data_IF_493181484163
#
_entry.id   IF_493181484163
#
_cell.length_a   1.000
_cell.length_b   1.000
_cell.length_c   1.000
_cell.angle_alpha   90.00
_cell.angle_beta   90.00
_cell.angle_gamma   90.00
#
_symmetry.space_group_name_H-M   'P 1'
#
loop_
_entity.id
_entity.type
_entity.pdbx_description
1 polymer ?
#
# COMPACT_ATOMS: atom_id res chain seq x y z
N UNK A 1 5.98 -30.99 -2.77
CA UNK A 1 5.14 -30.65 -3.97
C UNK A 1 3.86 -31.59 -4.20
N UNK A 2 3.97 -32.62 -3.48
CA UNK A 2 2.25 -33.12 -3.81
C UNK A 2 1.07 -32.78 -3.15
N UNK A 3 1.33 -31.88 -2.14
CA UNK A 3 0.30 -31.47 -1.20
C UNK A 3 -0.51 -29.97 -1.78
N UNK A 4 0.53 -28.99 -2.56
CA UNK A 4 0.12 -28.04 -3.10
C UNK A 4 -1.11 -28.74 -4.58
N UNK A 5 -0.60 -29.06 -5.03
CA UNK A 5 -1.77 -29.63 -6.22
C UNK A 5 -3.38 -30.31 -5.67
N UNK A 6 -3.26 -30.55 -4.97
CA UNK A 6 -4.61 -31.06 -3.86
C UNK A 6 -5.40 -30.09 -3.00
N UNK A 7 -4.76 -29.03 -2.81
CA UNK A 7 -5.71 -27.66 -2.27
C UNK A 7 -6.31 -27.21 -3.70
N UNK A 8 -5.36 -26.60 -4.44
CA UNK A 8 -5.99 -26.26 -5.67
C UNK A 8 -7.04 -26.76 -6.61
N UNK A 9 -7.18 -28.22 -5.94
CA UNK A 9 -8.58 -28.86 -7.01
C UNK A 9 -9.42 -28.61 -5.98
N UNK A 10 -9.49 -28.10 -4.54
CA UNK A 10 -10.89 -28.05 -3.62
C UNK A 10 -11.75 -26.75 -3.64
N UNK A 11 -10.90 -25.39 -4.06
CA UNK A 11 -11.15 -24.11 -4.16
C UNK A 11 -11.26 -23.96 -5.44
N UNK A 12 -10.88 -24.12 -6.31
CA UNK A 12 -11.24 -23.38 -7.88
C UNK A 12 -13.28 -23.87 -8.04
N UNK A 13 -13.86 -22.97 -7.59
CA UNK A 13 -15.54 -23.04 -8.16
C UNK A 13 -15.15 -22.84 -9.55
N UNK A 14 -16.55 -24.45 -10.19
CA UNK A 14 -16.67 -23.46 -11.88
C UNK A 14 -16.91 -22.52 -11.93
N UNK A 15 -16.39 -21.20 -11.98
CA UNK A 15 -17.16 -19.61 -12.46
C UNK A 15 -17.90 -19.93 -13.43
N UNK A 16 -18.49 -20.70 -13.77
CA UNK A 16 -19.14 -20.72 -15.53
C UNK A 16 -20.86 -19.87 -15.30
N UNK A 17 -21.01 -19.99 -14.33
CA UNK A 17 -22.53 -19.29 -13.59
C UNK A 17 -22.33 -17.92 -13.13
N UNK A 18 -23.05 -16.98 -13.21
CA UNK A 18 -23.29 -16.16 -12.34
C UNK A 18 -23.41 -16.42 -10.91
N UNK A 19 -22.36 -16.35 -10.05
CA UNK A 19 -22.67 -16.92 -8.45
C UNK A 19 -23.53 -15.23 -8.05
N UNK A 20 -24.35 -15.67 -6.91
CA UNK A 20 -25.12 -14.58 -6.01
C UNK A 20 -23.83 -14.16 -4.73
N UNK A 21 -24.51 -13.14 -3.99
CA UNK A 21 -23.28 -12.86 -2.98
C UNK A 21 -22.73 -13.74 -2.14
N UNK A 22 -23.48 -14.66 -1.52
CA UNK A 22 -23.51 -15.52 -0.87
C UNK A 22 -22.03 -16.84 -1.14
N UNK A 23 -22.60 -17.45 -2.36
CA UNK A 23 -21.33 -18.28 -3.20
C UNK A 23 -20.38 -17.89 -3.35
N UNK A 24 -20.14 -16.16 -3.71
CA UNK A 24 -18.89 -15.26 -4.45
C UNK A 24 -18.10 -15.31 -2.91
N UNK A 25 -18.97 -14.89 -2.02
CA UNK A 25 -18.50 -14.44 -0.35
C UNK A 25 -17.79 -16.26 -0.02
N UNK A 26 -18.15 -17.04 -0.18
CA UNK A 26 -17.80 -18.54 0.36
C UNK A 26 -16.08 -18.25 -0.71
N UNK A 27 -16.51 -18.28 -2.16
CA UNK A 27 -15.44 -18.57 -2.68
C UNK A 27 -14.09 -17.12 -2.04
N UNK A 28 -14.36 -16.03 -1.75
CA UNK A 28 -13.27 -15.23 -1.21
C UNK A 28 -12.98 -15.34 0.25
N UNK A 29 -13.97 -16.41 1.10
CA UNK A 29 -13.38 -16.42 2.62
C UNK A 29 -12.35 -17.79 2.45
N UNK A 30 -12.91 -18.89 1.57
CA UNK A 30 -12.20 -19.70 1.04
C UNK A 30 -11.10 -19.95 0.49
N UNK A 31 -10.44 -18.93 -0.40
CA UNK A 31 -9.43 -18.23 -0.64
C UNK A 31 -8.37 -17.46 0.19
N UNK A 32 -9.25 -16.75 0.96
CA UNK A 32 -8.43 -15.79 2.03
C UNK A 32 -7.81 -17.17 3.40
N UNK A 33 -8.40 -17.88 3.77
CA UNK A 33 -7.84 -19.21 4.35
C UNK A 33 -6.96 -20.00 3.83
N UNK A 34 -7.10 -20.50 2.18
CA UNK A 34 -5.68 -20.71 1.60
C UNK A 34 -4.80 -20.37 1.55
N UNK A 35 -4.83 -18.55 1.44
CA UNK A 35 -3.82 -17.56 1.51
C UNK A 35 -2.97 -17.55 2.39
N UNK A 36 -3.35 -17.21 3.66
CA UNK A 36 -3.28 -17.34 5.01
C UNK A 36 -2.03 -18.67 5.43
N UNK A 37 -2.78 -19.68 4.60
CA UNK A 37 -1.55 -20.99 5.19
C UNK A 37 -0.17 -20.99 4.45
N UNK A 38 -0.30 -19.86 3.42
CA UNK A 38 0.97 -20.21 2.60
C UNK A 38 1.76 -18.69 2.99
N UNK A 39 2.81 -18.92 3.87
CA UNK A 39 3.42 -17.80 4.09
C UNK A 39 4.33 -17.14 3.22
N UNK A 40 4.15 -15.58 3.32
CA UNK A 40 4.42 -14.57 2.41
C UNK A 40 4.92 -13.43 2.84
N UNK A 41 5.83 -13.82 3.31
CA UNK A 41 6.56 -12.73 3.88
C UNK A 41 7.28 -11.76 2.83
N UNK A 42 7.19 -10.40 2.98
CA UNK A 42 7.67 -9.64 1.94
C UNK A 42 9.12 -10.37 1.92
N UNK A 43 9.19 -10.47 0.07
CA UNK A 43 10.34 -11.00 -0.39
C UNK A 43 10.57 -12.42 -0.42
N UNK A 44 9.42 -13.05 0.00
CA UNK A 44 9.64 -14.74 -0.10
C UNK A 44 8.30 -15.02 -0.58
N UNK A 45 7.65 -14.10 -1.29
CA UNK A 45 6.02 -14.42 -1.65
C UNK A 45 6.23 -15.19 -3.11
N UNK A 46 6.71 -15.87 -3.43
CA UNK A 46 6.99 -16.54 -5.00
C UNK A 46 5.65 -17.96 -4.29
N UNK A 47 5.93 -18.47 -3.46
CA UNK A 47 5.06 -19.73 -3.05
C UNK A 47 3.35 -19.18 -3.22
N UNK A 48 3.21 -18.34 -2.77
CA UNK A 48 1.63 -17.56 -2.88
C UNK A 48 1.53 -17.30 -4.16
N UNK A 49 2.26 -15.86 -4.93
CA UNK A 49 2.11 -15.89 -6.52
C UNK A 49 1.83 -16.83 -7.28
N UNK A 50 2.54 -18.30 -7.09
CA UNK A 50 1.76 -19.22 -8.02
C UNK A 50 0.68 -19.74 -7.54
N UNK A 51 0.35 -19.83 -6.53
CA UNK A 51 -1.17 -20.36 -6.17
C UNK A 51 -1.76 -19.23 -6.31
N UNK A 52 -1.53 -18.18 -6.58
CA UNK A 52 -2.63 -17.09 -6.32
C UNK A 52 -2.97 -17.11 -8.46
N UNK A 53 -1.45 -17.22 -9.00
CA UNK A 53 -1.53 -17.51 -10.29
C UNK A 53 -2.51 -18.30 -11.10
N UNK A 54 -2.09 -19.66 -10.37
CA UNK A 54 -2.63 -21.18 -10.62
C UNK A 54 -4.42 -20.78 -10.41
N UNK A 55 -4.49 -20.12 -9.72
CA UNK A 55 -6.18 -19.70 -9.14
C UNK A 55 -6.93 -18.77 -10.32
N UNK A 56 -6.32 -17.76 -10.18
CA UNK A 56 -6.98 -17.00 -11.37
C UNK A 56 -6.81 -17.62 -12.93
N UNK A 57 -6.03 -18.34 -12.99
CA UNK A 57 -6.34 -19.16 -14.33
C UNK A 57 -7.25 -19.55 -14.42
N UNK A 58 -7.31 -20.59 -13.78
CA UNK A 58 -8.49 -21.28 -13.57
C UNK A 58 -9.77 -20.69 -13.51
N UNK A 59 -10.25 -20.16 -12.15
CA UNK A 59 -11.32 -19.30 -12.32
C UNK A 59 -11.87 -18.23 -13.62
N UNK A 60 -10.52 -17.85 -14.16
CA UNK A 60 -10.92 -16.89 -15.32
C UNK A 60 -10.93 -17.61 -16.75
N UNK A 61 -10.16 -18.86 -16.71
CA UNK A 61 -9.94 -19.11 -17.93
C UNK A 61 -9.15 -18.76 -19.07
N UNK A 62 -8.24 -18.25 -18.52
CA UNK A 62 -7.86 -16.66 -19.66
C UNK A 62 -6.04 -16.93 -18.89
N UNK A 63 -4.87 -16.92 -19.48
CA UNK A 63 -3.83 -16.41 -19.46
C UNK A 63 -3.35 -15.45 -18.30
N UNK A 64 -2.49 -15.31 -17.30
CA UNK A 64 -2.34 -15.15 -15.85
C UNK A 64 -0.88 -14.02 -16.55
N UNK A 65 -0.53 -12.90 -16.37
CA UNK A 65 0.70 -12.25 -16.83
C UNK A 65 1.63 -11.96 -15.37
N UNK A 66 2.47 -12.16 -15.55
CA UNK A 66 3.46 -12.57 -14.29
C UNK A 66 4.77 -11.24 -14.75
N UNK A 67 5.28 -10.73 -13.18
CA UNK A 67 6.63 -9.79 -13.18
C UNK A 67 7.07 -10.11 -12.06
N UNK A 68 7.98 -10.85 -11.76
CA UNK A 68 8.55 -11.40 -10.17
C UNK A 68 7.82 -11.91 -9.87
N UNK A 69 7.31 -11.86 -8.39
CA UNK A 69 6.19 -11.90 -7.73
C UNK A 69 4.37 -11.25 -7.84
N UNK A 70 5.01 -10.22 -8.42
CA UNK A 70 3.56 -9.66 -9.24
C UNK A 70 2.91 -10.16 -10.46
N UNK A 71 1.11 -10.37 -10.05
CA UNK A 71 0.64 -10.86 -11.26
C UNK A 71 -0.45 -9.81 -11.72
N UNK A 72 -1.03 -10.17 -13.02
CA UNK A 72 -2.16 -9.16 -13.74
C UNK A 72 -2.81 -9.73 -14.77
N UNK A 73 -4.07 -9.53 -14.76
CA UNK A 73 -5.12 -9.99 -15.62
C UNK A 73 -5.60 -8.93 -16.48
N UNK A 74 -5.72 -8.91 -17.61
CA UNK A 74 -6.81 -7.62 -18.05
C UNK A 74 -7.78 -8.22 -19.03
N UNK A 75 -9.33 -7.82 -18.29
CA UNK A 75 -10.58 -8.52 -18.79
C UNK A 75 -10.66 -8.65 -20.36
N UNK A 76 -11.45 -9.60 -21.16
CA UNK A 76 -12.05 -9.52 -22.05
C UNK A 76 -12.52 -8.03 -22.93
N UNK A 77 -11.96 -7.69 -24.26
CA UNK A 77 -12.97 -7.28 -24.89
C UNK A 77 -12.05 -5.92 -24.31
N UNK A 78 -11.09 -6.01 -24.31
CA UNK A 78 -9.90 -4.51 -23.89
C UNK A 78 -10.51 -3.78 -25.46
N UNK A 79 -10.36 -2.06 -24.96
CA UNK A 79 -10.60 -1.50 -26.23
C UNK A 79 -10.13 0.09 -26.11
N UNK A 80 -8.68 0.14 -26.72
CA UNK A 80 -7.90 1.27 -26.55
C UNK A 80 -8.70 2.83 -26.39
N UNK A 81 -10.25 2.78 -26.96
CA UNK A 81 -10.55 3.75 -26.68
C UNK A 81 -11.09 4.00 -25.59
N UNK A 82 -11.61 3.04 -24.86
CA UNK A 82 -12.08 3.10 -23.56
C UNK A 82 -11.37 3.74 -21.93
N UNK A 83 -11.61 4.57 -21.12
CA UNK A 83 -10.56 4.41 -19.83
C UNK A 83 -10.64 3.37 -19.10
N UNK A 84 -9.70 3.03 -18.49
CA UNK A 84 -8.87 1.72 -17.61
C UNK A 84 -9.27 1.53 -16.51
N UNK A 85 -9.46 0.88 -15.81
CA UNK A 85 -10.00 0.72 -14.25
C UNK A 85 -8.82 -0.41 -13.71
N UNK A 86 -7.93 0.21 -13.26
CA UNK A 86 -7.27 -0.72 -12.38
C UNK A 86 -7.57 -1.22 -11.20
N UNK A 87 -7.73 -2.42 -10.78
CA UNK A 87 -8.04 -3.01 -9.14
C UNK A 87 -6.68 -3.88 -8.36
N UNK A 88 -6.43 -3.08 -7.52
CA UNK A 88 -4.96 -3.95 -7.47
C UNK A 88 -4.90 -4.30 -5.73
N UNK A 89 -4.26 -5.18 -5.50
CA UNK A 89 -4.01 -5.60 -3.95
C UNK A 89 -3.08 -6.36 -3.64
N UNK A 90 -1.92 -6.21 -2.47
CA UNK A 90 -0.65 -6.85 -1.96
C UNK A 90 -0.87 -8.18 -1.79
N UNK A 91 -0.03 -9.25 -2.10
CA UNK A 91 -0.18 -10.58 -1.41
C UNK A 91 0.93 -11.10 -0.06
N UNK A 92 1.73 -9.79 -0.18
CA UNK A 92 2.68 -9.78 1.12
C UNK A 92 2.39 -9.54 2.32
N UNK A 93 3.30 -9.98 3.44
CA UNK A 93 2.86 -9.50 4.80
C UNK A 93 4.23 -9.51 5.47
N UNK A 94 4.26 -8.52 6.49
CA UNK A 94 5.00 -8.14 7.69
C UNK A 94 5.43 -10.03 7.83
N UNK A 95 6.67 -9.89 8.75
CA UNK A 95 6.80 -10.81 9.67
C UNK A 95 5.77 -10.93 11.07
N UNK A 96 5.26 -12.28 11.25
CA UNK A 96 4.58 -12.04 12.65
C UNK A 96 5.38 -11.23 13.67
N UNK A 97 4.83 -10.69 14.73
CA UNK A 97 5.36 -10.09 16.22
C UNK A 97 5.42 -11.29 17.02
N UNK A 98 6.85 -10.79 17.44
CA UNK A 98 6.86 -11.68 18.27
C UNK A 98 5.81 -12.26 19.79
N UNK A 99 4.68 -11.03 19.92
CA UNK A 99 3.78 -11.66 20.51
C UNK A 99 2.34 -12.00 20.54
N UNK A 100 3.02 -12.80 18.76
CA UNK A 100 1.28 -13.57 18.58
C UNK A 100 1.12 -14.94 19.39
N UNK A 101 -0.19 -15.00 19.70
CA UNK A 101 -1.02 -16.26 20.62
C UNK A 101 -1.49 -16.92 19.56
N UNK A 102 -1.44 -16.79 18.69
CA UNK A 102 -2.26 -18.30 17.59
C UNK A 102 -0.95 -18.23 16.24
N UNK A 103 -0.91 -19.17 16.14
CA UNK A 103 -0.23 -19.77 14.58
C UNK A 103 -0.55 -19.01 13.78
N UNK A 104 0.73 -18.11 13.47
CA UNK A 104 0.05 -16.94 11.99
C UNK A 104 -0.39 -17.21 10.91
N UNK A 105 0.34 -18.55 10.64
CA UNK A 105 -0.37 -18.86 9.17
C UNK A 105 -1.08 -19.87 9.29
N UNK A 106 -1.63 -20.41 10.20
CA UNK A 106 -3.34 -21.06 10.31
C UNK A 106 -4.19 -20.03 10.86
N UNK A 107 -5.12 -20.14 9.54
CA UNK A 107 -6.48 -19.61 9.79
C UNK A 107 -7.56 -20.05 10.91
N UNK A 108 -8.19 -19.66 11.71
CA UNK A 108 -8.66 -19.67 12.89
C UNK A 108 -9.85 -18.96 12.40
N UNK A 109 -11.13 -19.25 12.74
CA UNK A 109 -12.04 -18.95 12.89
C UNK A 109 -13.02 -19.09 14.36
N UNK A 110 -13.32 -17.90 15.03
CA UNK A 110 -13.95 -17.64 15.90
C UNK A 110 -15.37 -16.10 16.11
N UNK A 111 -16.03 -17.04 15.95
CA UNK A 111 -17.54 -16.52 15.72
C UNK A 111 -17.16 -15.54 14.30
N UNK A 112 -17.46 -14.23 14.30
CA UNK A 112 -17.46 -13.73 12.81
C UNK A 112 -15.88 -13.51 12.18
N UNK A 113 -14.94 -13.78 13.42
CA UNK A 113 -13.77 -13.63 13.02
C UNK A 113 -13.10 -14.35 12.32
N UNK A 114 -12.00 -14.07 11.54
CA UNK A 114 -11.34 -15.01 10.89
C UNK A 114 -9.73 -14.33 11.23
N UNK A 115 -8.89 -15.38 12.37
CA UNK A 115 -7.50 -14.75 12.39
C UNK A 115 -6.81 -15.55 11.41
N UNK A 116 -5.66 -15.11 11.47
CA UNK A 116 -4.03 -14.96 10.17
C UNK A 116 -3.12 -13.81 10.04
N UNK A 117 -1.89 -13.90 9.66
CA UNK A 117 -1.52 -13.08 9.33
C UNK A 117 -1.71 -12.80 7.69
N UNK A 118 -2.00 -11.57 7.64
CA UNK A 118 -2.49 -10.96 6.26
C UNK A 118 -4.22 -11.60 6.00
N UNK A 119 -4.43 -11.95 7.32
CA UNK A 119 -6.02 -11.98 7.02
C UNK A 119 -6.68 -10.62 7.28
N UNK A 120 -6.69 -9.82 7.65
CA UNK A 120 -6.68 -7.98 7.46
C UNK A 120 -5.48 -7.08 6.37
N UNK A 121 -4.60 -7.35 6.38
CA UNK A 121 -3.36 -6.74 5.52
C UNK A 121 -3.08 -7.30 4.54
N UNK A 122 -2.77 -7.90 3.50
CA UNK A 122 -4.13 -7.27 2.65
C UNK A 122 -5.18 -8.47 2.12
N UNK A 123 -5.02 -9.78 2.63
CA UNK A 123 -5.58 -11.16 2.27
C UNK A 123 -7.10 -10.73 1.81
N UNK A 124 -7.63 -10.10 2.97
CA UNK A 124 -9.47 -9.79 2.80
C UNK A 124 -9.75 -8.58 1.66
N UNK A 125 -8.79 -7.63 0.89
CA UNK A 125 -9.07 -6.76 0.11
C UNK A 125 -8.47 -7.27 -1.26
N UNK A 126 -7.35 -7.88 -1.54
CA UNK A 126 -7.11 -9.39 -2.24
C UNK A 126 -8.04 -9.94 -2.89
N UNK A 127 -8.52 -10.75 -1.92
CA UNK A 127 -9.52 -11.92 -2.27
C UNK A 127 -11.02 -11.43 -2.77
N UNK A 128 -11.52 -10.58 -1.87
CA UNK A 128 -12.64 -9.49 -2.44
C UNK A 128 -13.14 -8.85 -3.96
N UNK A 129 -11.61 -8.36 -4.30
CA UNK A 129 -11.23 -7.32 -5.51
C UNK A 129 -11.00 -8.51 -6.22
N UNK A 130 -10.46 -9.48 -6.07
CA UNK A 130 -10.21 -10.76 -6.83
C UNK A 130 -11.76 -11.51 -7.33
N UNK A 131 -12.20 -11.73 -6.58
CA UNK A 131 -13.90 -12.13 -6.85
C UNK A 131 -14.73 -11.19 -7.80
N UNK A 132 -14.64 -9.71 -7.04
CA UNK A 132 -15.54 -8.79 -7.90
C UNK A 132 -14.58 -8.22 -9.37
N UNK A 133 -13.70 -8.61 -9.58
CA UNK A 133 -13.04 -8.61 -10.80
C UNK A 133 -13.11 -10.22 -11.93
N UNK A 134 -13.33 -11.19 -10.86
CA UNK A 134 -14.23 -12.27 -11.92
C UNK A 134 -15.39 -12.40 -12.12
N UNK A 135 -16.57 -11.56 -11.46
CA UNK A 135 -17.89 -11.24 -11.57
C UNK A 135 -17.73 -9.85 -12.77
N UNK A 136 -17.37 -9.15 -12.87
CA UNK A 136 -17.26 -8.28 -13.62
C UNK A 136 -16.77 -8.13 -15.27
N UNK A 137 -15.69 -9.04 -15.28
CA UNK A 137 -15.04 -9.72 -16.72
C UNK A 137 -16.11 -10.16 -17.95
N UNK A 138 -17.21 -10.42 -17.24
CA UNK A 138 -18.14 -11.17 -17.60
C UNK A 138 -19.02 -10.81 -18.21
N UNK A 139 -19.31 -8.98 -17.64
CA UNK A 139 -20.65 -8.26 -18.10
C UNK A 139 -19.84 -7.08 -18.90
N UNK A 140 -20.49 -6.63 -19.48
CA UNK A 140 -20.18 -5.44 -20.89
C UNK A 140 -20.14 -3.92 -19.42
N UNK A 141 -18.96 -3.65 -19.86
CA UNK A 141 -18.22 -2.51 -18.89
C UNK A 141 -17.87 -1.26 -19.58
N UNK A 142 -18.87 0.13 -19.50
CA UNK A 142 -18.18 0.84 -20.31
C UNK A 142 -16.44 1.53 -20.01
N UNK A 143 -16.07 0.67 -19.76
CA UNK A 143 -14.65 0.73 -19.09
C UNK A 143 -13.66 -0.45 -19.60
N UNK A 144 -12.43 -0.44 -19.55
CA UNK A 144 -11.69 -1.15 -19.32
C UNK A 144 -11.33 -1.57 -17.99
N UNK A 145 -11.29 -3.50 -18.06
CA UNK A 145 -10.84 -3.90 -16.44
C UNK A 145 -9.58 -4.78 -16.19
N UNK A 146 -8.49 -4.00 -15.25
CA UNK A 146 -7.38 -4.77 -15.12
C UNK A 146 -7.20 -4.90 -13.39
N UNK A 147 -6.92 -6.17 -13.71
CA UNK A 147 -6.85 -6.87 -11.78
C UNK A 147 -4.86 -7.04 -11.42
N UNK A 148 -4.68 -6.71 -11.17
CA UNK A 148 -3.49 -7.21 -10.56
C UNK A 148 -3.28 -7.01 -8.71
N UNK A 149 -2.36 -8.52 -8.63
CA UNK A 149 -2.18 -8.47 -7.27
C UNK A 149 -0.35 -8.17 -7.26
N UNK A 150 -0.19 -7.53 -6.24
CA UNK A 150 1.34 -6.75 -6.34
C UNK A 150 2.12 -7.53 -5.11
N UNK A 151 3.72 -7.94 -5.27
CA UNK A 151 4.16 -8.12 -4.22
C UNK A 151 5.14 -6.86 -3.75
N UNK A 152 6.29 -7.06 -2.28
CA UNK A 152 6.81 -6.04 -1.70
C UNK A 152 6.03 -4.69 -1.42
N UNK A 153 5.19 -4.77 -1.55
CA UNK A 153 4.15 -2.96 -1.15
C UNK A 153 4.72 -3.33 0.48
N UNK A 154 4.67 -4.16 1.84
CA UNK A 154 5.21 -3.94 3.05
C UNK A 154 6.54 -2.75 3.27
N UNK A 155 7.36 -3.08 1.72
CA UNK A 155 8.79 -2.50 1.94
C UNK A 155 8.59 -1.45 0.89
N UNK A 156 7.61 -1.17 0.15
CA UNK A 156 7.86 -0.34 -1.18
C UNK A 156 9.00 -1.09 -1.86
N UNK A 157 9.17 -2.14 -2.18
CA UNK A 157 10.36 -3.18 -3.19
C UNK A 157 10.18 -2.64 -4.50
N UNK A 158 11.47 -2.63 -4.97
CA UNK A 158 11.67 -2.47 -6.26
C UNK A 158 10.68 -3.82 -7.56
N UNK A 159 11.56 -4.88 -7.00
CA UNK A 159 10.58 -5.85 -7.93
C UNK A 159 8.99 -5.74 -8.00
N UNK A 160 8.48 -5.15 -6.45
CA UNK A 160 7.15 -5.00 -6.94
C UNK A 160 6.44 -4.36 -7.98
N UNK A 161 5.11 -3.71 -7.12
CA UNK A 161 4.41 -3.19 -8.29
C UNK A 161 4.71 -2.20 -9.11
N UNK A 162 5.92 -1.74 -9.17
CA UNK A 162 6.80 -0.49 -9.73
C UNK A 162 7.24 -1.49 -10.67
N UNK A 163 7.66 -2.27 -10.93
CA UNK A 163 8.28 -3.33 -11.61
C UNK A 163 7.55 -3.78 -12.81
N UNK A 164 6.04 -3.90 -12.69
CA UNK A 164 5.13 -3.83 -13.37
C UNK A 164 4.26 -3.55 -13.93
N UNK A 165 4.35 -2.27 -13.82
CA UNK A 165 3.72 -0.97 -14.18
C UNK A 165 4.04 -0.50 -15.44
N UNK A 166 5.16 -0.45 -15.87
CA UNK A 166 5.56 -0.35 -17.48
C UNK A 166 4.65 -1.26 -18.32
N UNK A 167 4.75 -1.93 -17.84
CA UNK A 167 3.94 -3.67 -18.51
C UNK A 167 2.50 -3.59 -18.70
N UNK A 168 1.69 -3.02 -17.71
CA UNK A 168 0.10 -2.96 -17.80
C UNK A 168 0.00 -2.15 -18.82
N UNK A 169 -1.63 -2.10 -19.23
CA UNK A 169 -2.02 -1.10 -20.53
C UNK A 169 -2.02 0.01 -19.83
N UNK A 170 -2.34 1.68 -20.74
CA UNK A 170 -2.48 2.14 -20.04
C UNK A 170 -3.55 2.67 -19.50
N UNK A 171 -3.33 2.84 -18.03
CA UNK A 171 -4.45 2.91 -16.78
C UNK A 171 -4.81 4.82 -16.71
N UNK A 172 -6.41 4.55 -16.02
CA UNK A 172 -6.82 6.05 -16.36
C UNK A 172 -7.04 6.41 -15.16
N UNK A 173 -7.52 5.22 -14.17
CA UNK A 173 -7.96 5.25 -12.53
C UNK A 173 -7.85 3.92 -11.85
N UNK A 174 -7.35 3.87 -10.72
CA UNK A 174 -7.15 3.03 -9.95
C UNK A 174 -7.97 2.84 -8.60
N UNK A 175 -8.55 1.76 -8.11
CA UNK A 175 -8.91 1.05 -6.89
C UNK A 175 -8.05 0.18 -6.35
N UNK A 176 -7.54 0.87 -5.04
CA UNK A 176 -6.50 -0.29 -4.62
C UNK A 176 -7.01 -0.54 -2.90
N UNK A 177 -6.97 -1.93 -2.93
CA UNK A 177 -7.16 -2.45 -1.50
C UNK A 177 -6.37 -2.05 -0.56
N UNK A 178 -7.10 -2.01 0.40
CA UNK A 178 -6.08 -1.64 1.75
C UNK A 178 -7.61 -1.57 3.03
N UNK A 179 -7.27 -2.03 4.22
CA UNK A 179 -7.88 -2.07 5.47
C UNK A 179 -8.24 -0.95 5.80
N UNK A 180 -9.50 -0.14 5.05
CA UNK A 180 -9.88 1.17 5.34
C UNK A 180 -11.71 1.36 6.04
N UNK A 181 -12.04 -0.11 6.63
CA UNK A 181 -13.45 -0.75 6.72
C UNK A 181 -14.36 0.38 5.94
N UNK A 182 -13.86 0.10 4.80
CA UNK A 182 -14.82 0.10 3.20
C UNK A 182 -15.16 1.49 3.40
N UNK A 183 -14.37 2.69 3.98
CA UNK A 183 -14.26 4.12 3.31
C UNK A 183 -13.25 3.98 2.53
N UNK A 184 -13.23 5.20 2.04
CA UNK A 184 -12.75 5.61 0.96
C UNK A 184 -12.15 6.58 1.17
N UNK A 185 -10.31 6.40 0.90
CA UNK A 185 -9.29 7.10 1.32
C UNK A 185 -9.31 7.70 -0.28
N UNK A 186 -9.47 9.24 -0.26
CA UNK A 186 -9.22 9.62 -1.57
C UNK A 186 -8.24 10.57 -1.79
N UNK A 187 -7.48 10.96 -0.53
CA UNK A 187 -5.74 11.46 -0.73
C UNK A 187 -5.08 10.24 -0.13
N UNK A 188 -3.79 10.27 0.28
CA UNK A 188 -2.87 9.64 0.87
C UNK A 188 -1.43 10.34 0.42
N UNK A 189 -0.90 10.28 2.34
CA UNK A 189 0.51 10.57 2.25
C UNK A 189 1.30 10.06 1.51
N UNK A 190 2.63 11.22 0.76
CA UNK A 190 3.99 10.70 -0.46
C UNK A 190 4.97 10.07 1.54
N UNK A 191 5.74 9.78 0.93
CA UNK A 191 7.02 9.54 2.28
C UNK A 191 8.61 9.74 1.33
N UNK A 192 9.51 10.82 1.93
CA UNK A 192 10.53 10.79 1.87
C UNK A 192 11.47 10.62 3.09
N UNK A 193 12.37 9.76 3.12
CA UNK A 193 13.42 9.48 3.89
C UNK A 193 14.47 10.35 3.72
N UNK A 194 15.08 11.36 4.35
CA UNK A 194 16.12 12.02 4.45
C UNK A 194 17.33 12.16 5.35
N UNK A 195 18.42 11.52 4.73
CA UNK A 195 19.83 11.68 5.62
C UNK A 195 20.52 12.54 5.55
N UNK A 196 20.43 13.10 6.69
CA UNK A 196 21.32 14.43 6.97
C UNK A 196 22.48 14.43 7.58
N UNK A 197 23.60 15.68 7.59
CA UNK A 197 24.94 14.89 7.43
C UNK A 197 25.57 16.60 8.18
N UNK A 198 25.52 17.18 9.10
CA UNK A 198 26.36 18.05 9.31
C UNK A 198 27.78 17.78 9.15
N UNK A 199 28.53 18.66 9.27
CA UNK A 199 30.31 18.58 9.33
C UNK A 199 30.47 19.87 10.07
N UNK A 200 31.68 19.86 11.10
CA UNK A 200 32.19 20.58 11.98
C UNK A 200 33.40 20.47 11.99
N UNK A 201 34.65 20.39 12.57
CA UNK A 201 35.90 20.01 13.36
C UNK A 201 36.45 19.75 14.19
N UNK A 202 37.14 18.43 14.25
CA UNK A 202 37.92 18.19 15.71
C UNK A 202 38.16 19.02 16.63
N UNK A 203 38.33 18.84 17.92
CA UNK A 203 39.03 19.23 19.06
C UNK A 203 39.17 19.39 20.14
N UNK A 204 39.31 19.86 21.52
CA UNK A 204 39.73 19.42 22.78
C UNK A 204 38.58 19.95 23.20
N UNK A 205 37.32 19.45 23.57
CA UNK A 205 36.14 19.80 24.59
C UNK A 205 36.39 21.14 25.77
N UNK A 206 37.89 20.69 26.31
CA UNK A 206 38.16 21.72 27.29
C UNK A 206 39.08 23.18 26.82
N UNK A 207 38.96 23.29 25.40
CA UNK A 207 39.95 24.00 24.47
C UNK A 207 38.31 24.99 23.90
N UNK A 208 38.75 25.97 23.56
CA UNK A 208 37.59 26.75 22.67
C UNK A 208 38.56 26.55 21.15
N UNK A 209 38.66 25.28 20.75
CA UNK A 209 38.77 24.45 19.75
C UNK A 209 37.92 24.00 19.03
N UNK A 210 37.98 24.05 17.37
CA UNK A 210 36.97 23.13 17.20
C UNK A 210 35.56 24.17 16.28
N UNK A 211 34.45 22.78 15.79
CA UNK A 211 33.63 23.09 15.30
C UNK A 211 32.68 22.48 15.89
N UNK A 212 31.61 22.49 16.64
CA UNK A 212 30.54 21.04 17.12
C UNK A 212 29.91 20.83 15.69
N UNK A 213 30.08 19.52 15.10
CA UNK A 213 28.83 19.14 14.20
C UNK A 213 27.37 19.20 14.70
N UNK A 214 27.19 18.62 16.26
CA UNK A 214 26.47 18.26 16.91
C UNK A 214 25.70 19.65 17.07
N UNK A 215 25.79 20.78 17.22
CA UNK A 215 24.99 21.73 17.38
C UNK A 215 24.64 22.46 16.22
N UNK A 216 25.54 21.90 14.98
CA UNK A 216 24.86 22.27 14.10
C UNK A 216 23.96 21.99 13.92
N UNK A 217 24.29 20.38 13.81
CA UNK A 217 22.24 19.22 13.40
C UNK A 217 22.04 19.55 14.37
N UNK A 218 21.76 20.23 15.51
CA UNK A 218 20.63 20.85 16.61
C UNK A 218 19.71 21.67 15.47
N UNK A 219 20.60 22.96 14.76
CA UNK A 219 19.78 23.97 14.97
C UNK A 219 19.60 23.84 13.79
N UNK A 220 20.18 22.65 13.03
CA UNK A 220 18.95 22.28 11.56
C UNK A 220 17.80 21.51 11.84
N UNK A 221 18.56 20.53 12.52
CA UNK A 221 16.72 19.57 12.93
C UNK A 221 15.34 20.77 13.87
N UNK A 222 16.40 21.41 14.33
CA UNK A 222 15.20 22.58 15.14
C UNK A 222 14.17 23.51 14.36
N UNK A 223 15.08 24.02 13.14
CA UNK A 223 14.57 24.41 12.03
C UNK A 223 13.70 23.57 11.16
N UNK A 224 13.97 22.02 10.85
CA UNK A 224 13.06 21.04 10.32
C UNK A 224 11.77 20.87 11.09
N UNK A 225 11.34 20.97 12.66
CA UNK A 225 10.47 21.19 13.53
C UNK A 225 9.49 21.80 13.32
N UNK A 226 10.46 22.93 13.55
CA UNK A 226 9.84 23.79 13.43
C UNK A 226 8.28 24.56 12.42
N UNK A 227 9.33 24.17 10.78
CA UNK A 227 9.14 24.72 9.67
C UNK A 227 7.73 23.90 9.13
N UNK A 228 6.48 25.16 8.87
CA UNK A 228 5.83 24.86 8.21
C UNK A 228 5.45 25.32 6.90
N UNK A 229 5.12 24.28 5.64
CA UNK A 229 4.91 24.51 4.12
C UNK A 229 3.85 25.57 4.15
N UNK A 230 3.60 26.62 3.13
CA UNK A 230 2.63 27.74 3.07
C UNK A 230 1.40 26.93 2.65
N UNK A 231 1.19 25.68 1.82
CA UNK A 231 0.21 25.13 1.15
C UNK A 231 -0.07 24.00 1.83
N UNK A 232 -1.32 23.32 2.33
CA UNK A 232 -1.97 22.23 2.95
C UNK A 232 -2.79 21.65 2.26
N UNK A 233 -3.32 20.36 2.37
CA UNK A 233 -3.84 19.42 1.60
C UNK A 233 -5.50 20.38 2.54
N UNK A 234 -6.44 20.09 1.88
CA UNK A 234 -7.85 20.18 2.44
C UNK A 234 -7.87 18.59 3.01
N UNK A 235 -7.62 18.01 2.35
CA UNK A 235 -7.80 15.94 2.92
C UNK A 235 -6.54 15.53 4.05
N UNK A 236 -5.47 15.98 3.64
CA UNK A 236 -4.61 15.40 4.01
C UNK A 236 -3.35 16.03 5.23
N UNK A 237 -4.34 17.57 5.09
CA UNK A 237 -3.54 18.46 6.32
C UNK A 237 -1.59 18.72 5.47
N UNK A 238 -1.05 19.03 6.68
CA UNK A 238 0.04 19.80 6.74
C UNK A 238 1.06 18.68 6.34
N UNK A 239 1.73 18.89 5.43
CA UNK A 239 3.29 18.14 5.79
C UNK A 239 4.11 17.56 6.93
N UNK A 240 4.11 16.79 6.96
CA UNK A 240 5.20 15.69 8.43
C UNK A 240 6.40 16.04 8.67
N UNK A 241 7.08 16.77 9.43
CA UNK A 241 8.70 16.31 9.38
C UNK A 241 8.99 15.92 10.49
N UNK A 242 9.61 14.42 11.06
CA UNK A 242 9.88 14.23 12.59
C UNK A 242 11.50 13.19 12.35
N UNK A 243 12.26 13.77 12.68
CA UNK A 243 13.57 13.30 13.01
C UNK A 243 13.72 12.54 13.84
N UNK A 244 13.91 11.36 13.24
CA UNK A 244 14.16 10.01 14.13
C UNK A 244 14.84 9.84 14.78
N UNK A 245 16.26 10.13 14.35
CA UNK A 245 17.74 9.20 14.92
C UNK A 245 18.65 10.76 14.25
N UNK A 246 19.70 10.37 15.35
CA UNK A 246 20.43 11.69 15.41
C UNK A 246 21.57 10.20 16.41
N UNK A 247 23.18 10.78 15.46
CA UNK A 247 24.26 10.21 15.72
C UNK A 247 25.69 10.97 16.02
N UNK A 248 26.21 11.11 17.19
CA UNK A 248 27.68 12.33 16.89
C UNK A 248 28.35 11.54 17.65
N UNK A 249 30.09 12.24 17.80
CA UNK A 249 31.03 11.76 18.90
C UNK A 249 31.29 10.16 19.19
N UNK A 250 32.70 10.20 19.87
CA UNK A 250 33.05 8.96 19.93
C UNK A 250 33.62 8.80 21.71
N UNK A 251 33.94 10.29 22.56
CA UNK A 251 34.17 10.40 23.52
C UNK A 251 34.09 11.76 23.97
N UNK A 252 33.46 11.80 25.16
CA UNK A 252 33.29 13.00 26.07
C UNK A 252 34.11 14.30 26.14
N UNK A 253 35.54 14.19 25.83
CA UNK A 253 36.36 15.25 25.67
C UNK A 253 36.85 14.98 24.02
N UNK A 254 36.33 14.88 23.01
CA UNK A 254 36.72 15.04 21.46
C UNK A 254 35.09 15.85 21.08
N UNK A 255 35.49 17.07 20.28
CA UNK A 255 34.63 17.74 19.89
C UNK A 255 33.89 17.28 18.65
N UNK A 256 32.88 16.55 18.27
CA UNK A 256 32.57 15.93 16.87
C UNK A 256 32.75 16.70 15.96
N UNK A 257 33.27 16.19 14.30
CA UNK A 257 33.22 16.92 13.65
C UNK A 257 31.92 16.34 12.65
N UNK A 258 31.55 15.18 12.50
CA UNK A 258 30.80 15.06 11.82
C UNK A 258 29.08 14.37 13.06
N UNK A 259 28.19 15.21 12.49
CA UNK A 259 26.96 14.60 13.07
C UNK A 259 25.96 13.62 11.80
N UNK A 260 25.42 12.82 12.15
CA UNK A 260 24.19 12.25 11.08
C UNK A 260 23.23 12.10 12.03
N UNK A 261 21.73 12.56 11.02
CA UNK A 261 20.50 12.04 11.66
C UNK A 261 19.38 12.14 10.62
N UNK A 262 18.45 11.17 10.59
CA UNK A 262 17.46 10.88 9.97
C UNK A 262 15.70 11.65 9.68
N UNK A 263 15.58 11.91 8.81
CA UNK A 263 14.49 12.66 9.08
C UNK A 263 13.30 12.08 8.21
N UNK A 264 11.95 11.53 8.99
CA UNK A 264 10.75 10.55 8.15
C UNK A 264 9.67 12.20 7.48
N UNK A 265 9.70 11.93 6.69
CA UNK A 265 9.14 13.18 5.82
C UNK A 265 7.78 13.23 5.27
N UNK A 266 6.59 13.18 5.60
CA UNK A 266 5.35 12.53 5.03
C UNK A 266 4.22 13.71 4.45
N UNK A 267 4.89 13.79 3.20
CA UNK A 267 4.43 14.71 2.06
C UNK A 267 2.85 14.74 1.70
N UNK A 268 2.03 15.69 0.96
CA UNK A 268 0.59 16.07 0.72
C UNK A 268 0.89 16.15 -0.51
N UNK A 269 -0.18 16.29 -0.82
CA UNK A 269 -0.80 16.41 -2.67
C UNK A 269 -0.83 17.83 -3.37
N UNK A 270 0.03 18.77 -1.88
CA UNK A 270 -0.17 20.05 -2.27
C UNK A 270 1.67 20.45 -2.68
N UNK A 271 2.15 19.31 -2.21
CA UNK A 271 3.77 19.27 -3.10
C UNK A 271 4.28 18.02 -3.47
N UNK A 272 5.07 18.41 -4.82
CA UNK A 272 5.68 16.96 -5.35
C UNK A 272 6.71 16.76 -4.12
N UNK A 273 7.46 15.72 -3.92
CA UNK A 273 8.61 15.03 -3.03
C UNK A 273 9.77 15.88 -3.54
N UNK A 274 9.62 15.69 -4.51
CA UNK A 274 11.53 16.96 -5.64
C UNK A 274 10.99 18.39 -4.58
N UNK A 275 10.10 18.90 -4.78
CA UNK A 275 9.97 20.38 -3.97
C UNK A 275 9.86 20.40 -2.65
N UNK A 276 9.19 19.30 -1.86
CA UNK A 276 9.86 19.37 -0.72
C UNK A 276 11.03 19.27 0.16
N UNK A 277 11.94 17.87 -0.92
CA UNK A 277 13.58 18.17 -0.73
C UNK A 277 14.42 19.28 -0.58
N UNK A 278 13.85 20.21 -1.72
CA UNK A 278 14.73 21.08 -2.41
C UNK A 278 14.42 22.33 -1.33
N UNK A 279 12.91 22.76 -0.86
CA UNK A 279 12.99 23.25 0.14
C UNK A 279 13.20 23.02 0.96
N UNK A 280 13.23 21.99 2.14
CA UNK A 280 13.78 21.65 3.44
C UNK A 280 15.59 21.48 3.45
N UNK A 281 16.00 21.51 2.24
CA UNK A 281 18.02 21.87 2.00
C UNK A 281 18.16 22.97 1.69
N UNK A 282 17.29 24.16 1.27
CA UNK A 282 17.61 25.30 1.49
C UNK A 282 17.56 25.86 2.88
N UNK A 283 16.33 25.45 3.56
CA UNK A 283 16.13 25.68 4.85
C UNK A 283 16.96 25.57 6.08
N UNK A 284 17.88 24.05 6.11
CA UNK A 284 19.15 23.90 6.77
C UNK A 284 20.16 23.71 6.17
N UNK A 285 20.73 25.16 4.93
CA UNK A 285 22.16 24.95 4.60
C UNK A 285 22.62 25.72 5.91
N UNK A 286 23.92 25.09 5.90
CA UNK A 286 25.13 24.33 5.37
C UNK A 286 25.06 22.87 5.47
N UNK A 287 23.76 22.13 6.24
CA UNK A 287 23.54 20.76 6.63
C UNK A 287 23.30 20.48 4.93
N UNK A 288 23.93 19.26 4.88
CA UNK A 288 23.56 18.37 3.70
C UNK A 288 21.95 17.45 4.07
N UNK A 289 21.64 17.57 3.29
CA UNK A 289 20.00 16.71 3.41
C UNK A 289 20.63 15.60 1.39
N UNK A 290 20.17 14.26 1.81
CA UNK A 290 19.86 13.49 0.95
C UNK A 290 18.81 12.71 1.11
N UNK A 291 17.54 12.51 0.43
CA UNK A 291 16.99 12.10 0.30
C UNK A 291 17.29 10.07 -0.70
N UNK A 292 16.82 9.35 0.20
CA UNK A 292 17.15 8.13 -0.19
C UNK A 292 16.15 7.80 -1.14
N UNK A 293 15.03 8.50 -1.74
CA UNK A 293 14.10 7.94 -3.10
C UNK A 293 13.48 9.66 -2.49
N UNK A 294 12.63 9.78 -3.72
CA UNK A 294 11.61 10.56 -4.10
C UNK A 294 10.55 9.87 -4.62
N UNK A 295 10.43 8.95 -5.42
CA UNK A 295 9.66 7.98 -5.86
C UNK A 295 8.19 7.79 -5.12
N UNK A 296 8.23 7.87 -3.84
CA UNK A 296 6.66 7.54 -3.38
C UNK A 296 5.87 8.83 -3.46
N UNK A 297 4.89 9.07 -4.15
CA UNK A 297 4.29 10.33 -4.14
C UNK A 297 3.27 10.05 -3.33
N UNK A 298 2.54 11.49 -2.87
CA UNK A 298 1.11 11.39 -2.23
C UNK A 298 0.36 10.75 -3.27
N UNK A 299 -0.86 10.40 -3.42
CA UNK A 299 -1.51 10.34 -4.68
C UNK A 299 -3.13 10.81 -3.88
N UNK A 300 -3.76 10.93 -5.25
CA UNK A 300 -5.04 11.70 -4.79
C UNK A 300 -6.08 11.24 -5.73
N UNK A 301 -7.65 11.09 -5.22
CA UNK A 301 -8.39 11.90 -6.13
C UNK A 301 -9.19 12.54 -6.25
N UNK A 302 -9.67 13.30 -7.27
CA UNK A 302 -11.01 14.50 -7.24
C UNK A 302 -12.05 14.24 -6.92
N UNK A 303 -12.75 14.90 -6.05
CA UNK A 303 -14.10 14.42 -5.61
C UNK A 303 -15.19 14.30 -6.63
N UNK A 304 -14.97 15.01 -7.96
CA UNK A 304 -15.82 15.72 -8.70
C UNK A 304 -15.36 13.94 -9.68
N UNK A 305 -14.30 12.84 -9.63
CA UNK A 305 -14.18 12.12 -10.54
C UNK A 305 -15.49 11.00 -10.44
N UNK A 306 -15.70 10.15 -11.64
CA UNK A 306 -16.60 9.75 -11.52
C UNK A 306 -16.87 8.08 -10.61
N UNK A 307 -15.82 7.55 -10.20
CA UNK A 307 -15.85 7.19 -9.29
C UNK A 307 -15.99 7.33 -7.97
N UNK A 308 -15.18 8.42 -7.50
CA UNK A 308 -15.47 9.29 -6.10
C UNK A 308 -16.92 10.06 -6.69
N UNK A 309 -17.41 10.22 -7.05
CA UNK A 309 -18.94 10.57 -6.96
C UNK A 309 -19.80 9.34 -6.88
N UNK A 310 -19.34 7.87 -7.77
CA UNK A 310 -20.30 6.94 -7.48
C UNK A 310 -20.12 6.55 -5.97
N UNK A 311 -19.07 6.40 -5.23
CA UNK A 311 -18.92 5.78 -3.89
C UNK A 311 -19.37 7.03 -3.28
N UNK A 312 -19.36 8.14 -2.88
CA UNK A 312 -20.47 9.26 -2.37
C UNK A 312 -22.22 9.03 -2.84
N UNK A 313 -21.93 8.79 -4.14
CA UNK A 313 -23.72 8.15 -3.94
C UNK A 313 -24.70 7.31 -3.11
N UNK A 314 -22.82 6.37 -2.80
CA UNK A 314 -23.39 5.05 -2.35
C UNK A 314 -23.40 5.31 -0.95
N UNK A 315 -23.15 6.73 -0.55
CA UNK A 315 -23.08 6.87 1.05
C UNK A 315 -21.26 6.56 1.36
N UNK A 316 -20.56 5.82 0.93
CA UNK A 316 -19.19 5.75 1.23
C UNK A 316 -18.10 7.13 2.04
N UNK A 317 -18.39 6.81 3.09
CA UNK A 317 -17.53 8.37 3.71
C UNK A 317 -15.99 8.55 2.94
N UNK A 318 -15.87 9.04 3.27
CA UNK A 318 -13.97 10.05 1.93
C UNK A 318 -13.30 10.57 3.70
N UNK A 319 -12.12 10.38 3.17
CA UNK A 319 -10.71 10.65 4.27
C UNK A 319 -9.53 10.86 3.82
N UNK A 320 -9.08 11.31 3.89
CA UNK A 320 -7.15 11.28 3.85
C UNK A 320 -6.22 10.19 4.78
N UNK A 321 -5.84 9.12 3.91
CA UNK A 321 -4.72 8.39 4.50
C UNK A 321 -3.41 8.81 5.61
N UNK A 322 -2.91 8.75 6.64
CA UNK A 322 -1.81 9.04 7.05
C UNK A 322 -0.88 7.50 6.69
N UNK A 323 -1.19 6.51 6.28
CA UNK A 323 -0.49 5.15 5.76
C UNK A 323 0.04 5.39 4.09
N UNK A 324 0.78 5.08 3.54
CA UNK A 324 1.59 4.77 2.50
C UNK A 324 1.12 3.38 1.75
N UNK A 325 0.55 3.05 0.39
CA UNK A 325 0.06 1.96 -0.39
C UNK A 325 0.87 1.80 -1.15
N UNK A 326 0.27 1.29 -2.59
CA UNK A 326 0.79 0.77 -3.80
C UNK A 326 0.65 2.23 -4.70
N UNK A 327 -0.69 2.85 -4.15
CA UNK A 327 -0.74 4.27 -4.48
C UNK A 327 0.16 5.38 -5.07
N UNK A 328 1.24 5.22 -4.05
CA UNK A 328 2.41 5.85 -4.19
C UNK A 328 3.27 5.61 -5.62
N UNK A 329 3.33 4.95 -6.32
CA UNK A 329 4.31 4.35 -7.15
C UNK A 329 3.25 4.96 -8.53
N UNK A 330 1.69 5.09 -8.12
CA UNK A 330 0.59 5.28 -9.26
C UNK A 330 1.31 6.91 -9.58
N UNK A 331 0.93 7.28 -11.04
CA UNK A 331 0.90 8.55 -11.62
C UNK A 331 -0.64 9.13 -12.08
N UNK A 332 -1.59 8.39 -12.27
CA UNK A 332 -3.06 8.68 -12.55
C UNK A 332 -3.83 8.75 -11.27
N UNK A 333 -5.04 9.03 -11.23
CA UNK A 333 -6.13 9.06 -9.93
C UNK A 333 -6.13 7.81 -9.22
N UNK A 334 -6.24 7.19 -7.88
CA UNK A 334 -6.56 6.21 -7.17
C UNK A 334 -7.26 7.02 -6.29
N UNK A 335 -7.98 5.53 -5.92
CA UNK A 335 -8.88 5.40 -4.66
C UNK A 335 -8.55 4.52 -3.50
N UNK A 336 -8.29 4.24 -2.29
CA UNK A 336 -7.98 3.50 -1.78
C UNK A 336 -9.24 2.62 -0.67
N UNK A 337 -9.76 1.14 -0.69
CA UNK A 337 -10.44 1.11 0.28
C UNK A 337 -10.81 -0.60 -0.16
N UNK A 338 -11.05 -1.50 0.95
CA UNK A 338 -10.87 -2.20 1.43
C UNK A 338 -11.63 -2.48 2.87
N UNK A 339 -11.76 -4.11 2.60
CA UNK A 339 -12.44 -4.53 3.98
C UNK A 339 -11.42 -4.48 4.99
N UNK A 340 -11.86 -4.82 6.50
CA UNK A 340 -10.64 -4.69 7.81
C UNK A 340 -10.42 -2.92 8.25
N UNK A 341 -9.64 -3.15 9.23
CA UNK A 341 -9.64 -1.77 9.88
C UNK A 341 -7.71 -1.89 9.95
N UNK A 342 -7.51 -0.83 9.55
CA UNK A 342 -6.04 -0.53 9.27
C UNK A 342 -4.85 -0.63 11.21
N UNK A 343 -6.53 -0.43 12.21
CA UNK A 343 -5.71 -0.54 13.45
C UNK A 343 -5.32 -1.99 13.91
N UNK A 344 -5.91 -2.90 12.80
CA UNK A 344 -5.24 -4.68 13.13
C UNK A 344 -4.61 -4.83 12.16
N UNK A 345 -3.78 -3.77 11.42
CA UNK A 345 -2.24 -4.42 10.29
C UNK A 345 -1.28 -4.63 11.47
N UNK A 346 -0.28 -5.05 11.16
CA UNK A 346 0.85 -5.02 12.15
C UNK A 346 0.66 -5.52 13.45
N UNK A 347 -0.10 -6.21 13.94
CA UNK A 347 -0.58 -6.56 15.44
C UNK A 347 -0.31 -8.02 15.33
N UNK A 348 0.12 -8.63 16.46
CA UNK A 348 -0.49 -9.36 17.28
C UNK A 348 -2.01 -10.38 16.89
N UNK A 349 -2.47 -11.66 16.36
CA UNK A 349 -3.56 -11.98 16.12
C UNK A 349 -4.27 -11.25 15.50
N UNK A 350 -3.69 -10.89 14.33
CA UNK A 350 -4.26 -10.28 13.15
C UNK A 350 -5.63 -10.82 12.87
N UNK A 351 -6.72 -10.31 12.27
CA UNK A 351 -8.05 -10.81 12.01
C UNK A 351 -8.63 -9.78 11.03
N UNK A 352 -9.84 -10.22 10.47
CA UNK A 352 -10.91 -9.94 9.72
C UNK A 352 -11.99 -10.57 9.81
N UNK A 353 -12.99 -9.82 9.94
CA UNK A 353 -14.53 -10.14 9.83
C UNK A 353 -15.30 -10.67 8.77
N UNK A 354 -15.98 -11.78 8.86
CA UNK A 354 -17.02 -12.07 7.80
C UNK A 354 -17.85 -11.51 6.77
N UNK A 355 -18.39 -10.51 8.33
CA UNK A 355 -19.33 -9.59 8.00
C UNK A 355 -18.63 -8.18 6.77
N UNK A 356 -17.30 -8.64 7.83
CA UNK A 356 -16.26 -7.24 6.76
C UNK A 356 -16.44 -7.73 4.68
N UNK A 357 -16.16 -8.78 5.06
CA UNK A 357 -15.69 -9.76 3.33
C UNK A 357 -17.32 -9.34 2.75
N UNK A 358 -18.32 -9.76 3.51
CA UNK A 358 -19.72 -9.69 2.46
C UNK A 358 -19.96 -8.27 1.94
N UNK A 359 -19.96 -7.36 2.63
CA UNK A 359 -19.76 -5.86 2.70
C UNK A 359 -19.31 -5.19 1.78
N UNK A 360 -17.74 -5.80 1.50
CA UNK A 360 -17.14 -5.13 0.53
C UNK A 360 -17.39 -5.91 -0.46
N UNK A 361 -17.74 -7.49 -1.38
CA UNK A 361 -17.88 -7.55 -1.91
C UNK A 361 -19.48 -7.26 -2.73
N UNK A 362 -20.34 -7.02 -1.73
CA UNK A 362 -21.95 -6.10 -1.96
C UNK A 362 -21.13 -4.41 -2.71
N UNK A 363 -20.09 -3.90 -1.55
CA UNK A 363 -20.29 -2.75 -1.74
C UNK A 363 -19.29 -2.29 -3.52
N UNK A 364 -18.37 -3.43 -3.52
CA UNK A 364 -17.30 -3.35 -4.90
C UNK A 364 -18.32 -3.78 -5.64
N UNK A 365 -19.56 -4.69 -5.91
CA UNK A 365 -20.16 -4.45 -7.09
C UNK A 365 -21.20 -3.65 -7.16
N UNK A 366 -21.32 -2.89 -6.37
CA UNK A 366 -22.57 -1.15 -6.70
C UNK A 366 -21.55 -0.14 -6.86
N UNK A 367 -20.58 0.03 -6.66
CA UNK A 367 -19.38 0.55 -6.63
C UNK A 367 -18.97 0.82 -8.66
N UNK A 368 -19.00 -0.46 -8.59
CA UNK A 368 -18.20 -0.57 -10.00
C UNK A 368 -19.08 -1.31 -11.09
N UNK A 369 -19.95 -1.91 -11.19
CA UNK A 369 -20.87 -2.46 -11.87
C UNK A 369 -21.65 -1.35 -12.71
N UNK A 370 -21.63 -0.77 -13.56
CA UNK A 370 -22.03 0.00 -14.60
C UNK A 370 -21.54 1.48 -14.42
N UNK A 371 -20.25 1.79 -14.19
CA UNK A 371 -19.59 2.67 -13.62
C UNK A 371 -19.27 3.58 -15.01
N UNK A 372 -20.00 4.59 -15.30
CA UNK A 372 -19.23 5.48 -16.37
C UNK A 372 -17.80 6.25 -16.20
N UNK A 373 -16.57 5.84 -16.50
CA UNK A 373 -15.73 6.47 -15.98
C UNK A 373 -15.39 8.00 -17.30
#
# INVERSE_FOLDING_TARGET
MPVMSKIICIFAPNFQHNMNLEETFRASYDLLKAIIRIPSITREEEAVADFLQDYLMKASGEPVSRRNNNLWQVAPGYDKKRPTLLLNAHCDTVKPAASWQREPFTPIEEGDCLYGLGSNDDGASLTTLLHTYLQLRRTPQTYNLVFAISAEEEVSGKNGLESALPLLPKIDVALVGEPTGMRAAVAEKGLVVLDGTAHGRAGHAAREEGVNALYIALDAIAKLRDHRFPKESETLGPVRITTTQIQAGTAHNVVPDVCTFVTDVRTTDAYTNEEVVARLQELVAPVELKARSTRLQPSSIAVTHPLAVRARELGIPFFGSPTLSDQSLMRWPSLKMGPGESARSHTADEFVRQSEIRDALRIYRELLNGLKL
#
